data_IF_067951729111
#
_entry.id   IF_067951729111
#
_cell.length_a   1.000
_cell.length_b   1.000
_cell.length_c   1.000
_cell.angle_alpha   90.00
_cell.angle_beta   90.00
_cell.angle_gamma   90.00
#
_symmetry.space_group_name_H-M   'P 1'
#
loop_
_entity.id
_entity.type
_entity.pdbx_description
1 polymer ?
#
# COMPACT_ATOMS: atom_id res chain seq x y z
N UNK A 1 -71.27 36.35 -93.87
CA UNK A 1 -69.85 36.96 -93.55
C UNK A 1 -69.36 36.36 -92.74
N UNK A 2 -68.63 35.24 -92.45
CA UNK A 2 -67.26 34.34 -92.64
C UNK A 2 -66.30 35.34 -92.43
N UNK A 3 -65.82 34.90 -90.68
CA UNK A 3 -64.33 35.02 -90.68
C UNK A 3 -64.24 34.59 -89.07
N UNK A 4 -63.83 33.13 -89.24
CA UNK A 4 -62.63 32.96 -88.10
C UNK A 4 -61.13 33.46 -88.93
N UNK A 5 -60.10 33.67 -87.76
CA UNK A 5 -58.96 32.46 -88.05
C UNK A 5 -58.56 32.12 -86.47
N UNK A 6 -58.09 31.24 -86.78
CA UNK A 6 -56.94 30.64 -86.12
C UNK A 6 -56.34 30.80 -84.61
N UNK A 7 -56.12 29.43 -83.95
CA UNK A 7 -55.48 29.29 -82.47
C UNK A 7 -54.11 29.40 -83.07
N UNK A 8 -53.32 30.02 -81.84
CA UNK A 8 -52.26 29.75 -81.07
C UNK A 8 -52.21 30.11 -79.79
N UNK A 9 -51.55 28.87 -78.61
CA UNK A 9 -51.01 27.74 -79.11
C UNK A 9 -50.90 27.63 -77.28
N UNK A 10 -51.05 26.01 -77.32
CA UNK A 10 -50.68 25.30 -76.07
C UNK A 10 -49.23 25.85 -75.47
N UNK A 11 -48.99 26.29 -74.52
CA UNK A 11 -47.72 25.48 -73.61
C UNK A 11 -47.88 25.44 -72.22
N UNK A 12 -48.06 23.78 -72.30
CA UNK A 12 -47.77 23.33 -71.10
C UNK A 12 -46.44 23.59 -70.62
N UNK A 13 -45.97 24.33 -69.26
CA UNK A 13 -44.40 24.12 -68.70
C UNK A 13 -44.43 23.61 -67.39
N UNK A 14 -43.36 22.37 -67.22
CA UNK A 14 -43.62 21.25 -66.64
C UNK A 14 -43.23 21.52 -65.33
N UNK A 15 -43.79 20.91 -64.55
CA UNK A 15 -43.68 20.25 -63.08
C UNK A 15 -42.30 19.41 -63.21
N UNK A 16 -40.98 20.27 -62.81
CA UNK A 16 -39.67 20.02 -62.37
C UNK A 16 -38.95 21.22 -62.25
N UNK A 17 -38.76 21.87 -60.61
CA UNK A 17 -37.49 22.52 -60.12
C UNK A 17 -37.99 22.75 -58.62
N UNK A 18 -37.09 22.31 -57.75
CA UNK A 18 -37.39 23.14 -56.21
C UNK A 18 -37.51 21.22 -55.33
N UNK A 19 -37.18 20.64 -55.94
CA UNK A 19 -36.78 19.40 -54.45
C UNK A 19 -34.92 19.56 -54.45
N UNK A 20 -34.43 19.99 -54.04
CA UNK A 20 -32.50 19.69 -53.82
C UNK A 20 -32.28 21.22 -52.59
N UNK A 21 -32.31 20.78 -51.40
CA UNK A 21 -31.59 21.83 -50.65
C UNK A 21 -31.68 21.70 -49.17
N UNK A 22 -31.99 20.48 -48.59
CA UNK A 22 -31.56 20.06 -47.10
C UNK A 22 -31.12 18.79 -46.36
N UNK A 23 -29.83 18.48 -47.38
CA UNK A 23 -29.29 17.28 -46.60
C UNK A 23 -27.88 17.52 -46.86
N UNK A 24 -26.52 17.25 -46.24
CA UNK A 24 -25.20 17.80 -45.94
C UNK A 24 -25.18 18.72 -45.13
N UNK A 25 -25.88 18.43 -43.49
CA UNK A 25 -25.03 19.05 -42.57
C UNK A 25 -24.20 17.49 -42.41
N UNK A 26 -23.62 17.15 -42.95
CA UNK A 26 -22.18 15.84 -42.08
C UNK A 26 -21.69 16.58 -41.20
N UNK A 27 -22.21 17.10 -39.46
CA UNK A 27 -21.58 17.36 -38.63
C UNK A 27 -20.67 16.31 -38.32
N UNK A 28 -19.09 16.52 -38.86
CA UNK A 28 -18.20 15.56 -38.44
C UNK A 28 -18.25 16.05 -36.85
N UNK A 29 -18.99 15.65 -35.86
CA UNK A 29 -18.71 15.08 -34.99
C UNK A 29 -17.37 14.94 -34.14
N UNK A 30 -16.33 15.90 -34.54
CA UNK A 30 -14.68 15.48 -33.73
C UNK A 30 -14.57 14.54 -32.59
N UNK A 31 -14.93 13.68 -31.96
CA UNK A 31 -14.90 13.14 -30.39
C UNK A 31 -13.79 13.92 -30.67
N UNK A 32 -13.23 14.55 -29.98
CA UNK A 32 -12.07 14.45 -29.17
C UNK A 32 -12.00 13.53 -28.44
N UNK A 33 -11.10 12.45 -28.08
CA UNK A 33 -10.97 11.82 -26.91
C UNK A 33 -10.07 11.87 -25.71
N UNK A 34 -11.01 13.04 -25.26
CA UNK A 34 -10.66 13.61 -23.79
C UNK A 34 -10.86 12.09 -22.66
N UNK A 35 -11.14 10.96 -23.26
CA UNK A 35 -11.75 10.26 -22.19
C UNK A 35 -9.89 9.89 -21.67
N UNK A 36 -9.21 9.72 -22.00
CA UNK A 36 -7.88 8.93 -21.31
C UNK A 36 -7.71 9.69 -20.09
N UNK A 37 -7.82 11.04 -20.34
CA UNK A 37 -7.23 12.12 -19.18
C UNK A 37 -8.30 11.99 -17.97
N UNK A 38 -9.80 11.95 -17.92
CA UNK A 38 -10.92 12.04 -17.59
C UNK A 38 -10.56 10.73 -16.73
N UNK A 39 -10.84 9.43 -17.04
CA UNK A 39 -10.80 7.91 -16.73
C UNK A 39 -9.80 7.81 -15.59
N UNK A 40 -8.57 8.06 -15.68
CA UNK A 40 -7.03 8.35 -15.15
C UNK A 40 -7.45 8.94 -13.65
N UNK A 41 -7.73 10.50 -13.96
CA UNK A 41 -8.17 10.96 -12.64
C UNK A 41 -9.30 10.77 -11.68
N UNK A 42 -9.88 10.41 -12.23
CA UNK A 42 -11.27 9.74 -11.90
C UNK A 42 -10.77 8.53 -11.43
N UNK A 43 -10.07 7.55 -11.78
CA UNK A 43 -9.65 5.82 -11.44
C UNK A 43 -8.83 6.64 -9.83
N UNK A 44 -7.77 7.78 -10.04
CA UNK A 44 -7.06 8.08 -8.87
C UNK A 44 -7.84 8.82 -7.68
N UNK A 45 -8.94 9.15 -7.98
CA UNK A 45 -10.01 10.17 -6.99
C UNK A 45 -10.68 8.88 -6.09
N UNK A 46 -11.05 7.55 -6.71
CA UNK A 46 -11.81 6.70 -6.52
C UNK A 46 -10.75 5.71 -5.45
N UNK A 47 -9.45 5.94 -5.78
CA UNK A 47 -8.32 5.57 -5.08
C UNK A 47 -8.03 5.87 -3.77
N UNK A 48 -8.01 7.41 -3.57
CA UNK A 48 -7.80 7.84 -2.63
C UNK A 48 -8.94 7.90 -1.87
N UNK A 49 -9.95 7.80 -2.47
CA UNK A 49 -11.48 7.30 -1.54
C UNK A 49 -11.30 6.15 -1.00
N UNK A 50 -11.06 5.40 -1.16
CA UNK A 50 -10.98 4.04 -0.98
C UNK A 50 -10.47 3.73 0.23
N UNK A 51 -8.84 4.03 -0.12
CA UNK A 51 -7.89 4.15 0.97
C UNK A 51 -8.41 4.89 2.13
N UNK A 52 -8.54 6.00 1.54
CA UNK A 52 -9.86 7.01 3.38
C UNK A 52 -10.75 6.07 4.08
N UNK A 53 -11.72 5.32 3.11
CA UNK A 53 -12.19 4.28 4.15
C UNK A 53 -11.72 3.30 4.33
N UNK A 54 -10.68 2.93 4.14
CA UNK A 54 -10.02 1.64 4.73
C UNK A 54 -9.44 2.35 5.97
N UNK A 55 -9.21 3.57 5.74
CA UNK A 55 -7.99 4.14 7.38
C UNK A 55 -9.61 4.40 8.37
N UNK A 56 -10.54 4.51 8.15
CA UNK A 56 -11.81 4.30 8.68
C UNK A 56 -12.01 2.97 9.19
N UNK A 57 -11.72 1.90 8.87
CA UNK A 57 -12.20 0.49 8.93
C UNK A 57 -13.75 0.50 8.30
N UNK A 58 -14.01 1.55 7.02
CA UNK A 58 -15.29 0.72 6.37
C UNK A 58 -14.85 0.05 4.95
N UNK A 59 -14.53 -1.10 5.54
CA UNK A 59 -14.42 -1.91 4.11
C UNK A 59 -15.25 -2.06 2.96
N UNK A 60 -16.55 -1.95 3.43
CA UNK A 60 -17.54 -1.79 2.43
C UNK A 60 -17.57 -0.96 1.57
N UNK A 61 -17.66 0.55 2.05
CA UNK A 61 -17.36 1.71 1.09
C UNK A 61 -16.14 1.34 0.13
N UNK A 62 -14.84 1.26 1.05
CA UNK A 62 -13.18 0.92 0.71
C UNK A 62 -13.19 0.30 -0.56
N UNK A 63 -14.57 -1.28 -0.21
CA UNK A 63 -14.13 -2.27 -1.26
C UNK A 63 -15.13 -1.61 -2.59
N UNK A 64 -16.28 -0.74 -2.66
CA UNK A 64 -16.77 -0.59 -3.60
C UNK A 64 -15.71 1.04 -4.37
N UNK A 65 -15.53 2.02 -3.81
CA UNK A 65 -14.55 2.76 -4.41
C UNK A 65 -13.56 2.35 -4.98
N UNK A 66 -13.00 1.20 -4.45
CA UNK A 66 -11.85 0.46 -4.71
C UNK A 66 -11.89 -0.56 -6.33
N UNK A 67 -12.86 -0.86 -5.86
CA UNK A 67 -13.30 -1.54 -7.23
C UNK A 67 -14.24 -0.76 -8.63
N UNK A 68 -14.58 0.59 -8.40
CA UNK A 68 -14.52 1.75 -9.60
C UNK A 68 -13.46 2.38 -9.66
N UNK A 69 -12.34 2.30 -8.59
CA UNK A 69 -11.15 2.36 -9.31
C UNK A 69 -9.98 1.52 -10.61
N UNK A 70 -10.61 0.08 -10.04
CA UNK A 70 -9.79 -0.94 -10.79
C UNK A 70 -10.89 -1.27 -12.10
N UNK A 71 -11.98 -1.23 -12.34
CA UNK A 71 -12.71 -1.29 -13.43
C UNK A 71 -12.28 -0.09 -14.46
N UNK A 72 -11.47 1.43 -13.75
CA UNK A 72 -11.22 2.56 -14.29
C UNK A 72 -9.84 1.90 -15.12
N UNK A 73 -8.78 1.51 -14.17
CA UNK A 73 -7.50 1.16 -14.21
C UNK A 73 -7.20 0.21 -13.58
N UNK A 74 -7.13 -1.14 -14.25
CA UNK A 74 -7.15 -2.37 -13.63
C UNK A 74 -5.68 -3.13 -13.30
N UNK A 75 -4.75 -2.08 -13.22
CA UNK A 75 -3.18 -1.89 -13.11
C UNK A 75 -2.82 -0.89 -11.81
N UNK A 76 -3.70 -0.26 -11.55
CA UNK A 76 -3.31 0.24 -10.54
C UNK A 76 -2.89 -0.07 -9.19
N UNK A 77 -1.58 0.20 -9.08
CA UNK A 77 -1.10 -0.80 -8.13
C UNK A 77 -1.25 -0.44 -6.47
N UNK A 78 -1.66 1.02 -6.41
CA UNK A 78 -2.28 2.01 -5.20
C UNK A 78 -3.64 1.11 -4.56
N UNK A 79 -4.36 1.01 -5.84
CA UNK A 79 -6.12 0.65 -5.88
C UNK A 79 -5.53 -0.91 -4.81
N UNK A 80 -4.89 -1.98 -6.18
CA UNK A 80 -4.55 -3.20 -5.92
C UNK A 80 -4.26 -2.97 -4.57
N UNK A 81 -3.16 -2.78 -3.83
CA UNK A 81 -2.67 -2.77 -2.48
C UNK A 81 -3.69 -2.53 -1.52
N UNK A 82 -4.34 -1.47 -2.29
CA UNK A 82 -5.51 -1.18 -0.85
C UNK A 82 -6.67 -2.36 -0.79
N UNK A 83 -6.40 -2.31 -1.77
CA UNK A 83 -8.04 -3.96 -2.23
C UNK A 83 -7.57 -5.52 -1.42
N UNK A 84 -5.79 -5.59 -1.78
CA UNK A 84 -5.64 -6.64 -0.73
C UNK A 84 -5.72 -6.84 0.51
N UNK A 85 -5.59 -5.15 1.02
CA UNK A 85 -5.37 -4.67 2.62
C UNK A 85 -7.00 -4.90 3.23
N UNK A 86 -8.05 -4.27 2.56
CA UNK A 86 -9.39 -4.96 2.61
C UNK A 86 -9.51 -6.05 2.61
N UNK A 87 -9.39 -7.06 1.81
CA UNK A 87 -9.58 -8.68 1.88
C UNK A 87 -8.74 -9.42 3.15
N UNK A 88 -7.76 -8.86 3.28
CA UNK A 88 -7.19 -8.99 4.61
C UNK A 88 -7.62 -9.13 5.83
N UNK A 89 -8.36 -7.94 6.29
CA UNK A 89 -9.05 -7.43 7.21
C UNK A 89 -10.61 -8.24 7.36
N UNK A 90 -11.60 -8.64 6.24
CA UNK A 90 -12.19 -9.84 5.80
C UNK A 90 -12.04 -10.90 6.05
N UNK A 91 -10.60 -11.13 6.61
CA UNK A 91 -10.44 -12.59 6.12
C UNK A 91 -10.36 -13.47 5.66
N UNK A 92 -10.02 -12.67 4.21
CA UNK A 92 -10.38 -13.26 3.00
C UNK A 92 -9.01 -13.73 2.68
N UNK A 93 -7.82 -14.63 3.08
CA UNK A 93 -6.41 -14.20 3.03
C UNK A 93 -5.96 -14.95 1.69
N UNK A 94 -6.61 -15.61 0.96
CA UNK A 94 -6.46 -16.17 -0.55
C UNK A 94 -7.05 -15.35 -1.65
N UNK A 95 -7.92 -14.29 -1.29
CA UNK A 95 -7.76 -13.33 -2.10
C UNK A 95 -6.97 -12.16 -1.79
N UNK A 96 -6.54 -11.53 -0.51
CA UNK A 96 -5.63 -10.86 -0.16
C UNK A 96 -3.99 -11.25 -0.82
N UNK A 97 -3.69 -12.36 -0.96
CA UNK A 97 -2.22 -13.08 -1.62
C UNK A 97 -2.87 -12.58 -2.69
N UNK A 98 -3.16 -12.92 -3.37
CA UNK A 98 -2.92 -13.06 -5.01
C UNK A 98 -3.34 -11.62 -5.64
N UNK A 99 -3.99 -11.07 -4.71
CA UNK A 99 -4.32 -9.26 -4.88
C UNK A 99 -3.48 -8.49 -4.85
N UNK A 100 -2.24 -9.02 -3.23
CA UNK A 100 -1.02 -8.16 -3.38
C UNK A 100 0.32 -8.50 -4.56
N UNK A 101 0.02 -9.92 -4.85
CA UNK A 101 0.89 -10.22 -5.70
C UNK A 101 0.71 -9.27 -7.31
N UNK A 102 -0.75 -9.28 -7.52
CA UNK A 102 -1.13 -8.14 -8.74
C UNK A 102 -0.58 -7.10 -8.77
N UNK A 103 -0.88 -6.17 -7.50
CA UNK A 103 -0.15 -5.13 -6.66
C UNK A 103 1.56 -4.82 -7.29
N UNK A 104 1.94 -5.76 -6.84
CA UNK A 104 4.00 -6.01 -7.02
C UNK A 104 3.87 -6.11 -8.62
N UNK A 105 3.49 -6.79 -9.48
CA UNK A 105 3.41 -7.19 -10.90
C UNK A 105 2.90 -6.16 -11.73
N UNK A 106 1.99 -5.28 -11.27
CA UNK A 106 1.68 -3.94 -11.64
C UNK A 106 2.56 -2.54 -11.25
N UNK A 107 2.98 -3.01 -10.09
CA UNK A 107 4.47 -1.81 -9.94
C UNK A 107 5.20 -2.61 -9.37
N UNK A 108 6.37 -2.95 -8.89
CA UNK A 108 7.69 -3.64 -8.53
C UNK A 108 8.15 -2.18 -7.99
N UNK A 109 7.74 -1.28 -8.33
CA UNK A 109 8.70 -0.31 -7.68
C UNK A 109 8.01 0.21 -6.34
N UNK A 110 6.82 -0.34 -5.98
CA UNK A 110 6.11 0.38 -5.30
C UNK A 110 6.22 -0.38 -3.64
N UNK A 111 7.30 0.30 -3.00
CA UNK A 111 7.61 -0.34 -1.43
C UNK A 111 6.73 -0.41 -0.78
N UNK A 112 5.66 0.22 -0.80
CA UNK A 112 4.73 -0.11 0.71
C UNK A 112 3.85 -1.06 0.02
N UNK A 113 3.84 -1.28 -1.38
CA UNK A 113 3.15 -2.77 -1.37
C UNK A 113 3.65 -3.96 -0.76
N UNK A 114 5.05 -4.05 -1.44
CA UNK A 114 6.09 -5.11 -0.63
C UNK A 114 6.07 -5.03 1.16
N UNK A 115 5.55 -3.87 1.44
CA UNK A 115 5.87 -3.94 3.11
C UNK A 115 4.44 -4.17 3.59
N UNK A 116 3.40 -3.99 3.09
CA UNK A 116 1.96 -4.53 3.47
C UNK A 116 1.95 -5.92 2.96
N UNK A 117 2.68 -5.92 1.66
CA UNK A 117 2.48 -7.96 1.86
C UNK A 117 3.30 -8.79 2.68
N UNK A 118 4.58 -8.28 3.02
CA UNK A 118 5.70 -8.85 3.87
C UNK A 118 4.41 -8.48 5.10
N UNK A 119 4.07 -7.96 5.57
CA UNK A 119 3.35 -7.55 7.00
C UNK A 119 2.31 -9.15 7.07
N UNK A 120 1.47 -8.80 5.81
CA UNK A 120 0.57 -9.90 5.67
C UNK A 120 1.15 -11.84 5.44
N UNK A 121 2.18 -11.61 4.66
CA UNK A 121 2.69 -12.92 4.54
C UNK A 121 3.54 -13.53 6.55
N UNK A 122 4.24 -12.46 6.94
CA UNK A 122 4.56 -12.47 8.33
C UNK A 122 3.24 -13.21 9.20
N UNK A 123 2.17 -12.30 9.43
CA UNK A 123 1.07 -12.82 9.91
C UNK A 123 0.71 -14.31 9.40
N UNK A 124 0.39 -14.45 8.40
CA UNK A 124 0.07 -16.26 7.72
C UNK A 124 1.31 -17.33 8.40
N UNK A 125 2.65 -16.41 9.10
CA UNK A 125 3.13 -17.66 8.75
C UNK A 125 4.57 -18.13 8.04
N UNK A 126 3.81 -17.59 6.33
CA UNK A 126 4.67 -17.48 5.61
C UNK A 126 6.20 -16.84 5.90
N UNK A 127 6.91 -17.07 6.52
CA UNK A 127 8.21 -15.90 7.38
C UNK A 127 9.35 -15.94 6.04
N UNK A 128 9.50 -17.30 5.32
CA UNK A 128 10.73 -16.73 4.60
C UNK A 128 10.17 -16.08 3.35
N UNK A 129 8.73 -16.15 2.67
CA UNK A 129 8.65 -15.38 1.52
C UNK A 129 8.24 -13.57 2.28
N UNK A 130 8.01 -13.43 3.17
CA UNK A 130 8.35 -12.35 4.09
C UNK A 130 8.98 -11.53 4.14
N UNK A 131 10.25 -11.83 4.74
CA UNK A 131 11.49 -11.74 4.59
C UNK A 131 11.95 -10.94 3.32
N UNK A 132 11.94 -12.13 2.39
CA UNK A 132 12.18 -11.95 0.93
C UNK A 132 11.38 -10.48 0.27
N UNK A 133 10.33 -10.03 0.68
CA UNK A 133 9.01 -9.07 0.35
C UNK A 133 10.17 -7.83 0.99
N UNK A 134 10.41 -8.16 2.61
CA UNK A 134 11.09 -6.88 2.98
C UNK A 134 12.09 -6.97 2.84
N UNK A 135 13.15 -7.91 2.45
CA UNK A 135 14.56 -7.71 1.52
C UNK A 135 14.46 -6.69 0.03
N UNK A 136 13.41 -7.13 -0.57
CA UNK A 136 13.37 -6.52 -1.92
C UNK A 136 12.90 -4.94 -1.42
N UNK A 137 11.96 -4.60 -0.32
CA UNK A 137 11.33 -3.60 -0.24
C UNK A 137 12.60 -2.26 0.34
N UNK A 138 13.56 -2.64 0.83
CA UNK A 138 14.78 -2.22 1.85
C UNK A 138 15.45 -1.90 1.06
N UNK A 139 15.95 -1.98 -0.93
CA UNK A 139 16.47 -1.73 -1.93
C UNK A 139 16.06 -0.17 -1.83
N UNK A 140 14.91 0.18 -2.30
CA UNK A 140 14.54 1.49 -2.37
C UNK A 140 15.21 2.54 -1.31
N UNK A 141 16.44 3.24 -1.87
CA UNK A 141 17.02 4.24 -0.32
C UNK A 141 16.18 5.20 -0.43
N UNK A 142 14.79 5.72 -1.30
CA UNK A 142 14.16 6.92 -0.88
C UNK A 142 12.72 6.79 -0.52
N UNK A 143 12.69 5.40 0.48
CA UNK A 143 11.40 5.14 1.13
C UNK A 143 11.74 5.80 2.55
N UNK A 144 10.49 6.67 2.75
CA UNK A 144 10.59 7.66 4.55
C UNK A 144 11.09 6.15 5.27
N UNK A 145 9.78 5.20 5.02
CA UNK A 145 9.85 4.34 6.35
C UNK A 145 11.16 3.52 6.10
N UNK A 146 12.28 3.13 5.28
CA UNK A 146 13.22 2.18 5.43
C UNK A 146 13.72 1.97 6.64
N UNK A 147 14.10 3.26 7.81
CA UNK A 147 13.87 2.61 9.11
C UNK A 147 13.26 0.88 9.67
N UNK A 148 11.96 1.03 9.48
CA UNK A 148 10.97 0.63 9.93
C UNK A 148 11.28 -0.68 8.93
N UNK A 149 11.55 -0.89 7.62
CA UNK A 149 11.78 -2.23 6.96
C UNK A 149 12.77 -2.93 7.53
N UNK A 150 13.97 -1.72 7.61
CA UNK A 150 15.04 -3.16 8.63
C UNK A 150 14.49 -3.61 10.09
N UNK A 151 13.75 -3.13 10.72
CA UNK A 151 13.51 -3.48 11.84
C UNK A 151 12.52 -4.72 11.72
N UNK A 152 11.63 -4.14 10.62
CA UNK A 152 10.52 -5.52 10.40
C UNK A 152 11.62 -6.88 9.69
N UNK A 153 12.55 -6.62 8.72
CA UNK A 153 13.63 -7.55 8.37
C UNK A 153 14.29 -8.34 9.60
N UNK A 154 15.00 -7.35 10.33
CA UNK A 154 15.53 -7.96 11.36
C UNK A 154 14.94 -8.70 12.54
N UNK A 155 13.21 -8.32 12.94
CA UNK A 155 12.00 -9.57 13.40
C UNK A 155 11.84 -10.52 12.66
N UNK A 156 11.64 -10.56 10.99
CA UNK A 156 11.52 -11.70 10.83
C UNK A 156 12.33 -12.65 11.00
N UNK A 157 13.60 -11.94 10.22
CA UNK A 157 15.16 -13.16 10.55
C UNK A 157 15.39 -13.67 11.76
N UNK A 158 14.69 -13.05 12.89
CA UNK A 158 15.04 -13.09 14.18
C UNK A 158 13.79 -14.63 14.35
N UNK A 159 12.48 -14.51 13.53
CA UNK A 159 11.95 -16.00 14.09
C UNK A 159 12.37 -17.03 13.06
N UNK A 160 12.94 -16.35 11.76
CA UNK A 160 13.66 -17.33 11.15
C UNK A 160 14.90 -18.22 11.74
N UNK A 161 15.29 -18.16 12.97
CA UNK A 161 16.98 -18.53 13.91
C UNK A 161 18.19 -17.38 13.57
N UNK A 162 17.88 -16.84 12.53
CA UNK A 162 19.33 -16.31 11.61
C UNK A 162 19.48 -15.25 12.34
N UNK A 163 19.68 -15.68 14.01
CA UNK A 163 20.26 -14.42 14.48
C UNK A 163 21.75 -13.16 14.22
N UNK A 164 22.31 -13.62 12.97
CA UNK A 164 23.60 -12.81 12.46
C UNK A 164 23.28 -11.92 11.89
N UNK A 165 21.67 -12.30 10.33
CA UNK A 165 21.25 -11.52 9.90
C UNK A 165 20.20 -10.48 10.50
N UNK A 166 19.43 -10.85 11.52
CA UNK A 166 18.59 -9.79 12.30
C UNK A 166 19.35 -8.89 12.98
N UNK A 167 20.76 -9.10 13.88
CA UNK A 167 21.52 -8.13 14.14
C UNK A 167 22.09 -7.01 12.83
N UNK A 168 22.27 -7.49 12.02
CA UNK A 168 22.87 -6.73 10.74
C UNK A 168 21.57 -5.81 10.69
N UNK A 169 20.35 -6.29 10.30
CA UNK A 169 18.93 -5.26 10.02
C UNK A 169 19.02 -4.72 11.08
N UNK A 170 18.82 -4.80 12.44
CA UNK A 170 18.23 -4.54 13.32
C UNK A 170 19.55 -2.85 13.55
N UNK A 171 20.64 -3.15 13.60
CA UNK A 171 22.05 -2.09 13.66
C UNK A 171 21.81 -0.92 11.99
N UNK A 172 21.02 -1.85 11.35
CA UNK A 172 20.93 -0.57 9.92
C UNK A 172 19.99 0.39 9.92
N UNK A 173 18.76 -0.26 10.65
CA UNK A 173 17.62 0.41 11.35
C UNK A 173 17.66 1.66 12.15
N UNK A 174 18.71 0.99 13.19
CA UNK A 174 19.44 2.45 14.32
C UNK A 174 20.13 3.43 13.36
N UNK A 175 21.06 2.74 12.17
CA UNK A 175 22.27 3.75 11.80
C UNK A 175 21.34 4.57 10.50
N UNK A 176 20.20 4.57 10.15
CA UNK A 176 19.22 4.68 9.77
C UNK A 176 18.11 6.09 10.30
N UNK A 177 17.80 5.68 11.46
CA UNK A 177 17.15 6.39 11.97
C UNK A 177 16.93 5.79 13.40
N UNK A 178 18.49 6.43 14.21
CA UNK A 178 18.60 6.67 15.59
C UNK A 178 17.61 6.75 16.75
N UNK A 179 16.69 7.32 16.67
CA UNK A 179 15.39 7.84 17.14
C UNK A 179 14.06 7.23 17.39
N UNK A 180 14.46 5.61 16.12
CA UNK A 180 12.82 5.04 16.80
C UNK A 180 13.34 3.79 17.65
N UNK A 181 12.56 3.74 18.39
CA UNK A 181 12.66 2.74 19.89
C UNK A 181 12.77 1.42 19.41
N UNK A 182 11.79 0.67 18.57
CA UNK A 182 11.27 -0.26 18.15
C UNK A 182 12.67 -1.17 17.90
N UNK A 183 13.88 -0.76 17.45
CA UNK A 183 15.15 -1.33 16.81
C UNK A 183 15.50 -1.77 17.89
N UNK A 184 16.27 -0.95 18.90
CA UNK A 184 16.29 -1.45 20.54
C UNK A 184 15.72 -2.32 21.22
N UNK A 185 14.50 -2.07 21.08
CA UNK A 185 13.66 -3.41 22.00
C UNK A 185 13.71 -4.55 21.17
N UNK A 186 14.23 -5.10 20.42
CA UNK A 186 14.25 -5.76 19.24
C UNK A 186 15.68 -6.47 19.61
N UNK A 187 16.95 -5.60 19.52
CA UNK A 187 17.86 -5.89 19.50
C UNK A 187 18.16 -6.31 20.66
N UNK A 188 17.88 -5.65 22.20
CA UNK A 188 17.82 -6.14 23.19
C UNK A 188 17.59 -7.39 23.59
N UNK A 189 16.03 -7.96 23.24
CA UNK A 189 15.61 -8.73 23.12
C UNK A 189 16.49 -10.50 22.58
N UNK A 190 17.04 -10.26 21.49
CA UNK A 190 18.35 -10.84 20.46
C UNK A 190 19.21 -10.99 21.68
N UNK A 191 20.22 -9.93 21.85
CA UNK A 191 21.36 -9.93 22.87
C UNK A 191 21.20 -10.44 24.41
N UNK A 192 20.20 -10.30 24.70
CA UNK A 192 19.20 -11.20 25.77
C UNK A 192 19.50 -12.55 25.76
N UNK A 193 18.36 -13.19 24.84
CA UNK A 193 18.76 -14.34 24.01
C UNK A 193 20.06 -15.23 23.89
N UNK A 194 20.61 -14.42 23.54
CA UNK A 194 21.99 -14.80 23.08
C UNK A 194 22.99 -14.43 24.06
N UNK A 195 22.52 -14.55 25.11
CA UNK A 195 23.47 -14.62 26.82
C UNK A 195 24.60 -12.89 26.86
N UNK A 196 24.38 -12.22 25.97
CA UNK A 196 25.08 -10.89 25.71
C UNK A 196 24.45 -9.98 26.81
N UNK A 197 24.11 -10.32 28.27
CA UNK A 197 23.64 -9.44 28.89
C UNK A 197 23.98 -7.92 29.05
N UNK A 198 25.19 -7.87 28.88
CA UNK A 198 25.44 -5.60 29.17
C UNK A 198 25.26 -5.44 27.59
N UNK A 199 25.13 -6.19 26.20
CA UNK A 199 24.57 -5.46 25.14
C UNK A 199 23.06 -5.32 25.09
N UNK A 200 22.43 -6.29 25.61
CA UNK A 200 21.02 -6.50 26.29
C UNK A 200 20.82 -4.75 26.93
N UNK A 201 21.26 -5.29 27.97
CA UNK A 201 20.98 -3.62 28.71
C UNK A 201 21.62 -2.40 28.23
N UNK A 202 22.73 -2.19 27.51
CA UNK A 202 22.57 -1.13 27.09
C UNK A 202 21.64 -0.58 25.76
N UNK A 203 20.97 -1.08 25.53
CA UNK A 203 20.22 -1.39 23.84
C UNK A 203 18.69 -1.00 24.58
N UNK A 204 18.47 -1.77 25.43
CA UNK A 204 16.99 -1.39 26.67
C UNK A 204 17.30 0.08 27.27
N UNK A 205 18.10 0.28 27.49
CA UNK A 205 18.55 1.56 28.58
C UNK A 205 18.15 2.78 27.38
N UNK A 206 18.99 2.99 26.04
CA UNK A 206 18.19 3.52 24.73
C UNK A 206 16.98 3.23 24.51
N UNK A 207 16.22 2.42 24.68
CA UNK A 207 14.91 2.13 24.38
C UNK A 207 13.92 2.54 25.58
N UNK A 208 14.45 2.68 26.62
CA UNK A 208 13.22 3.45 27.91
C UNK A 208 13.64 4.68 27.87
N UNK A 209 14.96 5.35 27.08
CA UNK A 209 15.10 6.65 27.11
C UNK A 209 14.35 7.55 26.06
N UNK A 210 13.88 6.93 24.94
CA UNK A 210 13.20 7.20 23.61
C UNK A 210 11.47 7.04 23.86
N UNK A 211 11.35 5.72 24.91
CA UNK A 211 9.82 5.30 24.75
C UNK A 211 8.93 4.97 26.09
N UNK A 212 9.82 5.34 27.04
CA UNK A 212 9.78 5.42 28.53
C UNK A 212 9.38 4.09 29.33
N UNK A 213 9.39 3.61 30.29
CA UNK A 213 9.63 2.25 30.92
C UNK A 213 8.14 1.69 30.37
N UNK A 214 7.94 1.19 29.29
CA UNK A 214 6.60 0.22 29.18
C UNK A 214 6.96 -0.57 29.79
N UNK A 215 6.13 -1.57 29.92
CA UNK A 215 5.72 -2.58 30.84
C UNK A 215 6.59 -4.40 29.94
N UNK A 216 6.42 -4.12 29.09
CA UNK A 216 7.51 -4.96 28.28
C UNK A 216 9.01 -4.63 28.41
N UNK A 217 9.53 -3.54 28.64
CA UNK A 217 10.95 -3.14 28.44
C UNK A 217 11.16 -3.40 30.08
N UNK A 218 10.71 -3.56 31.02
CA UNK A 218 10.63 -3.07 32.14
C UNK A 218 10.75 -4.35 33.01
N UNK A 219 9.65 -5.44 32.04
CA UNK A 219 10.07 -7.02 32.39
C UNK A 219 11.41 -7.25 31.45
N UNK A 220 11.56 -6.77 30.87
CA UNK A 220 12.44 -7.20 30.01
C UNK A 220 14.10 -7.21 31.10
N UNK A 221 14.34 -5.40 31.06
CA UNK A 221 15.21 -5.33 32.29
C UNK A 221 15.26 -5.64 34.05
N UNK A 222 13.88 -6.58 34.64
CA UNK A 222 14.19 -6.99 35.52
C UNK A 222 14.89 -8.52 35.54
N UNK A 223 14.50 -9.30 33.93
CA UNK A 223 15.08 -10.92 33.69
C UNK A 223 16.34 -10.58 33.22
N UNK A 224 16.93 -9.39 32.76
CA UNK A 224 18.41 -9.41 32.62
C UNK A 224 19.33 -9.21 33.62
N UNK A 225 18.72 -8.16 34.52
CA UNK A 225 19.32 -7.86 35.85
C UNK A 225 19.16 -9.30 36.78
N UNK A 226 18.36 -10.29 36.75
CA UNK A 226 18.42 -11.20 37.91
C UNK A 226 19.40 -12.31 36.73
N UNK A 227 19.68 -12.44 35.35
CA UNK A 227 20.61 -13.03 34.92
C UNK A 227 22.29 -13.13 35.60
N UNK A 228 22.23 -11.59 35.44
CA UNK A 228 23.69 -10.63 35.84
C UNK A 228 23.70 -11.43 36.93
N UNK A 229 22.82 -11.00 38.28
CA UNK A 229 22.65 -11.46 39.54
C UNK A 229 22.39 -10.09 40.17
N UNK A 230 22.01 -8.81 40.10
CA UNK A 230 21.63 -7.81 39.86
C UNK A 230 20.00 -7.63 40.80
N UNK A 231 20.57 -8.26 42.25
CA UNK A 231 19.20 -8.25 43.04
C UNK A 231 18.24 -6.90 43.17
N UNK A 232 19.53 -5.90 43.19
CA UNK A 232 19.00 -4.57 43.74
C UNK A 232 18.02 -3.88 42.22
N UNK A 233 18.97 -4.01 41.50
CA UNK A 233 18.30 -3.70 39.59
C UNK A 233 16.75 -4.57 39.26
N UNK A 234 17.14 -5.84 40.07
CA UNK A 234 15.41 -6.46 39.47
C UNK A 234 14.79 -5.99 40.53
N UNK A 235 14.84 -6.26 41.62
CA UNK A 235 13.55 -5.39 42.77
C UNK A 235 12.81 -4.26 42.33
N UNK A 236 14.05 -2.71 41.44
CA UNK A 236 13.44 -1.70 41.48
C UNK A 236 12.57 -1.77 39.68
N UNK A 237 12.75 -2.56 38.89
CA UNK A 237 12.20 -3.09 37.55
C UNK A 237 10.41 -3.59 38.30
N UNK A 238 10.89 -4.78 39.35
CA UNK A 238 9.64 -5.59 39.73
C UNK A 238 8.67 -4.21 40.30
N UNK A 239 9.06 -3.64 41.28
CA UNK A 239 8.54 -2.25 41.46
C UNK A 239 7.67 -1.85 40.63
N UNK A 240 8.24 -0.75 39.89
CA UNK A 240 8.11 -0.50 38.44
C UNK A 240 6.42 -1.30 37.84
N UNK A 241 6.85 -2.16 37.94
CA UNK A 241 5.64 -2.89 37.05
C UNK A 241 4.26 -3.50 38.00
N UNK A 242 4.27 -2.97 38.78
CA UNK A 242 3.06 -3.10 40.36
C UNK A 242 2.09 -1.57 39.78
#
# INVERSE_FOLDING_TARGET
MTRRPRMTGMRLIPAATMLLGSLWLSGCATQTSLSGGSDKEAAEAYTRLGIAYLERDNLSRAMNALGRALEMNPRDAQALQAMAMVHQRQGGARLADATFRRAIEADPSLTRARNNYAAFLYDQGRLEEACEQLEQASRDTQYDSRAQLFANLGQCRLEMGNVKAARKSLARAQAIDPRRPRSYLLLAQLEYTQGNLVRAEQQLETYMRLAGPRAEALRLARDIAQRRGDAASASFYADLLE
#
